data_IF_379865391353
#
_entry.id   IF_379865391353
#
_cell.length_a   1.000
_cell.length_b   1.000
_cell.length_c   1.000
_cell.angle_alpha   90.00
_cell.angle_beta   90.00
_cell.angle_gamma   90.00
#
_symmetry.space_group_name_H-M   'P 1'
#
loop_
_entity.id
_entity.type
_entity.pdbx_description
1 polymer ?
#
# COMPACT_ATOMS: atom_id res chain seq x y z
N UNK A 1 -11.12 15.47 -2.76
CA UNK A 1 -10.30 14.93 -1.19
C UNK A 1 -9.55 13.86 -1.63
N UNK A 2 -10.36 11.85 -1.52
CA UNK A 2 -9.77 11.05 -1.95
C UNK A 2 -8.51 11.33 -2.83
N UNK A 3 -8.56 11.56 -4.01
CA UNK A 3 -7.53 11.52 -4.82
C UNK A 3 -6.40 12.60 -4.27
N UNK A 4 -6.09 13.73 -3.40
CA UNK A 4 -5.20 14.55 -2.65
C UNK A 4 -4.68 13.32 -1.48
N UNK A 5 -5.61 12.35 -0.53
CA UNK A 5 -5.60 11.25 0.26
C UNK A 5 -4.70 10.08 -0.36
N UNK A 6 -5.04 9.82 -1.43
CA UNK A 6 -4.48 8.27 -2.08
C UNK A 6 -2.99 9.09 -2.26
N UNK A 7 -2.30 10.11 -2.95
CA UNK A 7 -1.33 10.96 -3.80
C UNK A 7 -0.19 10.95 -2.06
N UNK A 8 -0.91 11.03 -1.55
CA UNK A 8 0.07 11.73 0.00
C UNK A 8 0.20 10.35 0.71
N UNK A 9 -0.60 9.22 0.48
CA UNK A 9 -0.47 7.95 0.87
C UNK A 9 1.00 7.39 -0.11
N UNK A 10 0.72 7.46 -1.26
CA UNK A 10 1.74 6.78 -2.55
C UNK A 10 2.97 7.63 -2.04
N UNK A 11 3.09 8.66 -1.85
CA UNK A 11 4.22 9.35 -1.54
C UNK A 11 5.13 8.99 -0.45
N UNK A 12 4.32 8.90 0.73
CA UNK A 12 4.71 8.20 2.20
C UNK A 12 5.20 6.57 2.36
N UNK A 13 4.26 6.02 1.68
CA UNK A 13 4.79 4.90 1.59
C UNK A 13 5.64 4.22 0.38
N UNK A 14 5.85 4.91 -0.79
CA UNK A 14 6.51 5.04 -2.00
C UNK A 14 7.71 5.89 -2.41
N UNK A 15 8.60 6.77 -1.48
CA UNK A 15 9.34 7.66 -1.59
C UNK A 15 9.73 8.11 -2.88
N UNK A 16 9.86 9.11 -3.65
CA UNK A 16 10.05 8.78 -5.43
C UNK A 16 12.05 8.40 -4.58
N UNK A 17 12.63 8.60 -4.60
CA UNK A 17 14.40 8.14 -4.60
C UNK A 17 14.28 6.89 -4.60
N UNK A 18 13.68 6.39 -3.48
CA UNK A 18 13.66 4.94 -3.26
C UNK A 18 13.11 4.47 -4.43
N UNK A 19 12.26 4.53 -4.72
CA UNK A 19 11.21 3.51 -5.16
C UNK A 19 11.85 3.92 -7.08
N UNK A 20 12.48 5.07 -7.78
CA UNK A 20 13.10 5.01 -8.85
C UNK A 20 14.14 3.58 -8.94
N UNK A 21 14.95 3.91 -7.53
CA UNK A 21 16.10 2.80 -7.52
C UNK A 21 15.63 1.57 -7.55
N UNK A 22 14.41 1.37 -6.25
CA UNK A 22 14.22 -0.13 -6.77
C UNK A 22 13.15 -0.50 -8.55
N UNK A 23 12.57 0.44 -8.67
CA UNK A 23 11.76 0.09 -10.00
C UNK A 23 13.49 -0.31 -11.01
N UNK A 24 14.43 0.35 -10.54
CA UNK A 24 15.57 0.36 -11.99
C UNK A 24 15.82 -1.11 -11.92
N UNK A 25 16.51 -1.50 -10.30
CA UNK A 25 16.94 -2.75 -9.79
C UNK A 25 15.94 -3.78 -9.82
N UNK A 26 14.63 -3.90 -10.25
CA UNK A 26 14.10 -4.91 -10.43
C UNK A 26 13.48 -4.90 -11.73
N UNK A 27 13.59 -3.99 -12.66
CA UNK A 27 13.83 -4.19 -13.97
C UNK A 27 14.87 -4.41 -14.99
N UNK A 28 15.73 -4.48 -14.11
CA UNK A 28 17.01 -5.63 -14.38
C UNK A 28 16.63 -7.00 -14.07
N UNK A 29 16.66 -7.32 -12.99
CA UNK A 29 15.97 -8.43 -12.20
C UNK A 29 15.72 -9.14 -12.87
N UNK A 30 14.00 -8.32 -13.66
CA UNK A 30 12.85 -9.23 -14.56
C UNK A 30 13.27 -9.57 -16.08
N UNK A 31 14.59 -8.65 -16.42
CA UNK A 31 14.56 -9.14 -17.85
C UNK A 31 14.00 -7.92 -18.75
N UNK A 32 13.16 -6.97 -18.06
CA UNK A 32 12.97 -5.77 -18.39
C UNK A 32 11.39 -5.92 -18.75
N UNK A 33 10.88 -7.25 -18.09
CA UNK A 33 9.40 -7.63 -17.86
C UNK A 33 8.85 -6.41 -17.49
N UNK A 34 7.82 -5.67 -17.79
CA UNK A 34 6.87 -4.28 -16.96
C UNK A 34 6.29 -5.18 -15.73
N UNK A 35 5.57 -6.50 -16.12
CA UNK A 35 4.69 -7.05 -15.24
C UNK A 35 4.95 -7.71 -13.99
N UNK A 36 6.43 -8.49 -13.80
CA UNK A 36 7.01 -8.91 -12.99
C UNK A 36 8.15 -7.64 -12.14
N UNK A 37 8.48 -6.49 -13.06
CA UNK A 37 8.81 -5.77 -12.23
C UNK A 37 7.68 -4.90 -11.24
N UNK A 38 6.56 -4.72 -11.87
CA UNK A 38 5.47 -4.12 -11.05
C UNK A 38 4.92 -4.92 -9.63
N UNK A 39 4.89 -6.07 -9.95
CA UNK A 39 4.77 -7.67 -8.87
C UNK A 39 6.09 -7.40 -8.25
N UNK A 40 7.28 -6.92 -8.07
CA UNK A 40 8.30 -7.58 -7.14
C UNK A 40 8.65 -5.79 -6.27
N UNK A 41 8.07 -4.60 -7.06
CA UNK A 41 7.81 -3.59 -5.95
C UNK A 41 6.13 -3.87 -5.41
N UNK A 42 5.45 -4.13 -6.03
CA UNK A 42 4.21 -4.69 -4.77
C UNK A 42 4.68 -5.77 -3.52
N UNK A 43 5.90 -6.48 -4.08
CA UNK A 43 5.72 -7.33 -2.84
C UNK A 43 6.76 -6.58 -2.02
N UNK A 44 7.88 -5.85 -2.63
CA UNK A 44 8.64 -4.85 -1.64
C UNK A 44 8.32 -4.09 -0.94
N UNK A 45 7.11 -3.32 -1.40
CA UNK A 45 6.24 -1.97 -0.71
C UNK A 45 4.91 -2.82 -0.11
N UNK A 46 4.63 -3.42 -0.01
CA UNK A 46 3.97 -4.55 0.90
C UNK A 46 2.31 -3.27 0.32
N UNK A 47 2.10 -3.22 -0.99
CA UNK A 47 1.14 -2.39 -1.59
C UNK A 47 -0.08 -2.74 -2.47
N UNK A 48 -1.03 -2.42 -2.95
CA UNK A 48 -1.61 -2.90 -3.67
C UNK A 48 -1.06 -3.07 -5.35
N UNK A 49 -1.38 -3.95 -6.16
CA UNK A 49 -0.72 -3.40 -7.77
C UNK A 49 -1.20 -2.45 -8.14
N UNK A 50 -2.02 -2.20 -7.59
CA UNK A 50 -3.02 -0.89 -8.69
C UNK A 50 -1.92 0.85 -8.04
N UNK A 51 -1.94 0.47 -6.70
CA UNK A 51 -1.08 1.67 -6.46
C UNK A 51 0.59 1.73 -6.65
N UNK A 52 1.03 0.62 -7.07
CA UNK A 52 2.13 0.99 -7.45
C UNK A 52 2.33 1.21 -9.22
N UNK A 53 1.47 0.54 -10.25
CA UNK A 53 0.59 1.01 -11.37
C UNK A 53 0.71 2.88 -11.60
N UNK A 54 -0.08 3.22 -10.27
CA UNK A 54 -0.54 4.77 -10.32
C UNK A 54 0.97 5.89 -10.10
N UNK A 55 1.48 4.99 -9.12
CA UNK A 55 2.95 5.25 -8.79
C UNK A 55 4.07 5.65 -9.91
N UNK A 56 3.87 4.52 -10.71
CA UNK A 56 4.71 4.34 -12.11
C UNK A 56 4.57 5.45 -12.92
N UNK A 57 3.03 5.45 -12.95
CA UNK A 57 2.93 6.79 -13.89
C UNK A 57 2.78 7.87 -13.58
N UNK A 58 2.32 8.40 -12.14
CA UNK A 58 3.23 9.39 -11.65
C UNK A 58 4.48 9.95 -11.68
N UNK A 59 5.38 8.63 -11.88
CA UNK A 59 7.06 9.17 -11.63
C UNK A 59 7.44 8.82 -13.22
N UNK A 60 6.44 8.97 -14.02
CA UNK A 60 7.14 8.38 -15.49
C UNK A 60 8.13 7.42 -15.78
N UNK A 61 7.72 6.50 -14.89
CA UNK A 61 8.61 5.47 -15.25
C UNK A 61 8.11 4.40 -15.89
N UNK A 62 6.65 4.34 -16.47
CA UNK A 62 5.77 3.43 -17.66
C UNK A 62 5.47 4.85 -18.49
N UNK A 63 5.07 4.11 -19.60
CA UNK A 63 3.99 4.97 -20.48
C UNK A 63 2.89 4.75 -19.93
N UNK A 64 2.03 6.01 -21.11
CA UNK A 64 0.42 5.79 -20.56
C UNK A 64 -0.37 5.19 -21.56
N UNK A 65 0.43 4.08 -22.30
CA UNK A 65 -0.28 3.40 -23.64
C UNK A 65 -0.50 2.12 -23.64
N UNK A 66 -0.50 1.48 -24.48
CA UNK A 66 -0.49 0.15 -24.82
C UNK A 66 -0.41 -0.82 -23.47
N UNK A 67 1.10 -0.41 -22.86
CA UNK A 67 1.69 -1.28 -22.17
C UNK A 67 0.88 -1.27 -20.63
N UNK A 68 -0.02 0.26 -20.89
CA UNK A 68 -0.29 0.35 -19.07
C UNK A 68 -2.15 -0.59 -19.27
N UNK A 69 -2.21 -0.46 -20.91
CA UNK A 69 -3.55 -0.84 -20.71
C UNK A 69 -3.32 -2.51 -20.22
N UNK A 70 -2.48 -2.82 -21.18
CA UNK A 70 -1.80 -4.66 -20.48
C UNK A 70 -1.96 -4.88 -19.28
N UNK A 71 -1.25 -3.55 -18.46
CA UNK A 71 -0.80 -4.24 -17.05
C UNK A 71 -2.52 -3.49 -16.21
N UNK A 72 -3.55 -2.93 -16.33
CA UNK A 72 -4.28 -2.83 -16.15
C UNK A 72 -5.73 -3.91 -16.14
N UNK A 73 -5.51 -5.33 -17.01
CA UNK A 73 -6.04 -5.79 -16.99
C UNK A 73 -5.72 -7.03 -16.60
N UNK A 74 -4.89 -7.41 -15.40
CA UNK A 74 -4.60 -7.92 -14.46
C UNK A 74 -5.67 -8.59 -13.31
N UNK A 75 -5.97 -9.30 -13.42
CA UNK A 75 -7.31 -9.55 -12.68
C UNK A 75 -6.31 -10.21 -10.95
N UNK A 76 -7.10 -9.85 -10.16
CA UNK A 76 -6.33 -11.04 -8.82
C UNK A 76 -5.75 -12.25 -8.55
N UNK A 77 -6.27 -12.92 -9.66
CA UNK A 77 -5.95 -14.55 -10.04
C UNK A 77 -4.78 -14.75 -10.78
N UNK A 78 -4.47 -13.76 -11.22
CA UNK A 78 -3.00 -13.40 -12.23
C UNK A 78 -2.21 -12.81 -11.73
N UNK A 79 -2.63 -12.20 -10.44
CA UNK A 79 -1.39 -11.36 -9.58
C UNK A 79 -0.85 -12.47 -8.96
N UNK A 80 -1.57 -13.40 -8.18
CA UNK A 80 -1.26 -14.48 -7.41
C UNK A 80 -0.54 -15.31 -8.21
N UNK A 81 -0.90 -15.57 -9.72
CA UNK A 81 -0.36 -16.80 -9.98
C UNK A 81 1.33 -16.03 -10.29
N UNK A 82 1.44 -15.25 -10.18
CA UNK A 82 2.81 -14.35 -10.33
C UNK A 82 3.63 -13.85 -9.19
N UNK A 83 2.60 -13.70 -8.35
CA UNK A 83 3.78 -13.60 -7.03
C UNK A 83 4.44 -14.54 -7.02
N UNK A 84 3.80 -16.34 -7.09
CA UNK A 84 3.95 -17.36 -7.32
C UNK A 84 4.89 -18.00 -7.98
N UNK A 85 4.80 -17.44 -9.37
CA UNK A 85 5.81 -17.82 -10.01
C UNK A 85 7.28 -17.28 -10.21
N UNK A 86 7.15 -16.12 -9.31
CA UNK A 86 8.30 -15.27 -8.67
C UNK A 86 8.69 -15.30 -7.58
N UNK A 87 8.32 -16.89 -6.75
CA UNK A 87 8.57 -16.83 -5.48
C UNK A 87 8.50 -15.70 -4.24
N UNK A 88 7.50 -14.52 -4.56
CA UNK A 88 7.32 -13.92 -3.53
C UNK A 88 5.93 -14.41 -2.86
N UNK A 89 6.30 -13.18 -1.73
CA UNK A 89 4.77 -14.18 -0.73
C UNK A 89 3.59 -13.76 -1.11
N UNK A 90 2.57 -14.46 -1.07
CA UNK A 90 0.73 -14.54 -1.57
C UNK A 90 0.58 -14.03 -1.15
N UNK A 91 0.82 -13.85 1.31
CA UNK A 91 0.17 -13.08 1.77
C UNK A 91 -0.60 -11.83 1.76
N UNK A 92 0.11 -10.84 0.77
CA UNK A 92 -0.01 -9.52 0.78
C UNK A 92 -1.51 -9.42 -0.05
N UNK A 93 -1.71 -10.67 -0.53
CA UNK A 93 -3.30 -10.82 -1.30
C UNK A 93 -4.05 -10.97 -0.12
N UNK A 94 -3.90 -11.19 0.83
CA UNK A 94 -4.85 -11.71 1.64
C UNK A 94 -5.53 -10.38 2.46
N UNK A 95 -6.78 -10.47 2.85
CA UNK A 95 -7.16 -9.50 3.90
C UNK A 95 -6.61 -9.17 4.90
N UNK A 96 -6.42 -8.22 5.75
CA UNK A 96 -5.97 -7.90 7.02
C UNK A 96 -6.77 -8.99 8.27
N UNK A 97 -6.01 -9.46 9.26
CA UNK A 97 -6.73 -10.29 10.08
C UNK A 97 -7.07 -9.77 11.07
N UNK A 98 -7.92 -9.84 12.01
CA UNK A 98 -8.35 -9.26 13.33
C UNK A 98 -7.40 -9.27 14.43
N UNK A 99 -6.67 -9.30 14.32
CA UNK A 99 -5.59 -9.02 15.16
C UNK A 99 -4.65 -8.28 14.73
N UNK A 100 -4.51 -8.10 13.47
CA UNK A 100 -3.99 -7.00 12.93
C UNK A 100 -4.51 -5.20 13.64
N UNK A 101 -5.86 -5.58 13.20
CA UNK A 101 -6.36 -4.15 13.69
C UNK A 101 -6.23 -4.09 14.99
N UNK A 102 -5.84 -4.89 15.98
CA UNK A 102 -6.12 -4.86 17.36
C UNK A 102 -4.63 -4.17 17.78
N UNK A 103 -3.71 -4.59 16.87
CA UNK A 103 -2.36 -4.47 17.02
C UNK A 103 -2.24 -2.93 17.15
N UNK A 104 -2.82 -2.59 15.81
CA UNK A 104 -2.28 -0.73 15.32
C UNK A 104 -3.21 -0.39 16.11
N UNK A 105 -4.82 -0.59 16.78
CA UNK A 105 -5.13 0.16 17.61
C UNK A 105 -4.68 0.51 18.84
N UNK A 106 -3.87 -0.82 19.69
CA UNK A 106 -3.29 -0.38 20.63
C UNK A 106 -1.88 0.25 20.32
N UNK A 107 -1.52 -0.08 19.46
CA UNK A 107 -0.38 1.69 18.92
C UNK A 107 -0.73 2.95 18.93
N UNK A 108 -1.51 3.21 18.10
CA UNK A 108 -2.44 4.22 18.38
C UNK A 108 -2.76 4.61 19.75
N UNK A 109 -3.51 4.14 20.68
CA UNK A 109 -3.93 4.09 21.89
C UNK A 109 -2.30 4.73 22.75
N UNK A 110 -1.12 3.56 22.70
CA UNK A 110 0.37 3.95 23.56
C UNK A 110 0.68 5.31 23.26
N UNK A 111 1.09 5.47 21.90
CA UNK A 111 1.74 6.84 21.59
C UNK A 111 0.53 7.88 21.45
N UNK A 112 -0.54 8.30 21.10
CA UNK A 112 -1.86 8.87 21.38
C UNK A 112 -1.88 9.39 22.41
N UNK A 113 -2.07 8.58 24.34
CA UNK A 113 -1.31 8.89 25.32
C UNK A 113 0.26 9.83 25.64
N UNK A 114 0.92 9.67 24.95
CA UNK A 114 1.90 10.13 25.06
C UNK A 114 1.93 11.50 24.21
N UNK A 115 1.34 11.61 23.39
CA UNK A 115 0.99 12.73 22.77
C UNK A 115 0.00 14.18 23.26
N UNK A 116 -1.14 13.17 24.40
CA UNK A 116 -1.98 13.96 25.39
C UNK A 116 -1.29 14.68 26.47
N UNK A 117 -0.41 13.67 26.77
CA UNK A 117 0.55 13.96 27.85
C UNK A 117 1.69 15.15 27.88
N UNK A 118 2.48 15.34 26.09
CA UNK A 118 3.10 16.29 26.20
C UNK A 118 2.26 16.98 25.57
N UNK A 119 1.36 17.33 25.33
CA UNK A 119 0.29 18.41 25.36
C UNK A 119 -0.21 18.86 23.85
N UNK A 120 0.43 17.47 22.22
CA UNK A 120 -0.12 18.20 21.33
C UNK A 120 -0.96 17.59 20.98
N UNK A 121 -2.33 17.06 21.74
CA UNK A 121 -3.92 16.38 21.37
C UNK A 121 -4.34 16.81 22.79
N UNK A 122 -5.47 16.90 22.70
CA UNK A 122 -6.55 16.34 23.71
C UNK A 122 -7.00 14.84 23.67
N UNK A 123 -7.78 14.75 24.75
CA UNK A 123 -7.72 13.51 25.30
C UNK A 123 -9.26 12.89 24.46
N UNK A 124 -10.26 13.59 24.01
CA UNK A 124 -11.48 14.01 23.48
C UNK A 124 -10.91 13.93 21.97
N UNK A 125 -10.03 14.19 21.07
CA UNK A 125 -9.12 14.26 20.08
C UNK A 125 -8.50 12.42 19.64
N UNK A 126 -8.38 12.11 20.81
CA UNK A 126 -7.57 10.63 20.94
C UNK A 126 -8.65 9.93 20.95
N UNK A 127 -9.75 9.77 21.58
CA UNK A 127 -11.13 9.25 21.41
C UNK A 127 -11.30 9.12 19.98
N UNK A 128 -11.61 9.92 19.96
CA UNK A 128 -12.34 10.54 18.04
C UNK A 128 -12.00 9.41 17.22
N UNK A 129 -10.46 9.64 17.68
CA UNK A 129 -9.57 8.67 16.53
C UNK A 129 -9.94 7.15 16.65
N UNK A 130 -10.03 6.87 17.99
CA UNK A 130 -10.18 5.44 18.49
C UNK A 130 -11.62 4.64 18.07
N UNK A 131 -12.45 5.99 17.96
CA UNK A 131 -13.84 5.51 17.88
C UNK A 131 -13.93 5.77 16.18
N UNK A 132 -13.68 6.75 15.48
CA UNK A 132 -13.21 6.45 13.96
C UNK A 132 -12.97 5.41 13.55
N UNK A 133 -11.66 5.16 14.07
CA UNK A 133 -11.00 3.69 13.63
C UNK A 133 -12.04 2.41 13.88
N UNK A 134 -12.60 2.11 14.98
CA UNK A 134 -13.57 1.03 15.35
C UNK A 134 -14.23 1.24 14.13
N UNK A 135 -15.11 2.52 13.89
CA UNK A 135 -16.58 2.23 12.92
C UNK A 135 -15.77 1.67 11.59
N UNK A 136 -14.55 2.34 11.12
CA UNK A 136 -14.05 1.77 9.67
C UNK A 136 -13.83 0.33 9.63
N UNK A 137 -13.19 -0.15 11.11
CA UNK A 137 -13.20 -1.23 10.96
C UNK A 137 -14.39 -2.42 10.65
N UNK A 138 -15.53 -1.98 11.42
CA UNK A 138 -16.87 -2.34 11.55
C UNK A 138 -17.42 -2.42 10.09
N UNK A 139 -17.00 -1.36 9.41
CA UNK A 139 -17.71 -1.03 7.97
C UNK A 139 -16.98 -2.24 7.34
N UNK A 140 -15.96 -2.42 6.70
CA UNK A 140 -14.93 -3.52 6.20
C UNK A 140 -15.28 -4.51 6.46
N UNK A 141 -15.47 -4.84 7.69
CA UNK A 141 -15.73 -6.36 7.98
C UNK A 141 -17.26 -7.14 7.77
N UNK A 142 -17.98 -5.52 7.10
CA UNK A 142 -19.57 -6.08 6.94
C UNK A 142 -19.96 -6.09 5.25
N UNK A 143 -18.82 -6.02 4.11
CA UNK A 143 -18.39 -6.05 3.17
C UNK A 143 -18.03 -7.32 3.02
#
# INVERSE_FOLDING_TARGET
EEYAANLFAGMLLMPEISFRRMYLKFKEESDSNEVDTIIRLMAYYEVPFMAVLIRCLELRLIAGNAVTEGLLNHDRTQIKQKLADLWLDEAIMEPSKKDDYLHVEAIVKKFGKKYVEDGYINERTLDKVLHNMRELYQKIRRE
#
